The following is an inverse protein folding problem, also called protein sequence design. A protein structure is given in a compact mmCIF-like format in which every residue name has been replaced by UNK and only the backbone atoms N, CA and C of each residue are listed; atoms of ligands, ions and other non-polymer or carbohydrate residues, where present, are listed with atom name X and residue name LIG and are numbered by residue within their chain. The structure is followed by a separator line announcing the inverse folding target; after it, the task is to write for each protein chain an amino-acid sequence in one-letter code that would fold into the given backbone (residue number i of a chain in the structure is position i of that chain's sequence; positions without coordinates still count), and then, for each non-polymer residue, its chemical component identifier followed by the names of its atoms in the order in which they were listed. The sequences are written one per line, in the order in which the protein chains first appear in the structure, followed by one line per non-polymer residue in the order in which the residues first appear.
data_IF_456366695495
#
_entry.id   IF_456366695495
#
_cell.length_a   1.000
_cell.length_b   1.000
_cell.length_c   1.000
_cell.angle_alpha   90.00
_cell.angle_beta   90.00
_cell.angle_gamma   90.00
#
_symmetry.space_group_name_H-M   'P 1'
#
loop_
_entity.id
_entity.type
_entity.pdbx_description
1 polymer ?
#
# COMPACT_ATOMS: atom_id res chain seq x y z
N UNK A 1 -7.73 -7.88 9.38
CA UNK A 1 -7.57 -8.06 7.37
C UNK A 1 -6.18 -7.07 7.38
N UNK A 2 -5.64 -7.33 6.03
CA UNK A 2 -3.73 -6.57 5.93
C UNK A 2 -4.59 -5.99 4.43
N UNK A 3 -3.85 -4.38 4.45
CA UNK A 3 -3.89 -3.79 3.18
C UNK A 3 -2.30 -3.42 2.85
N UNK A 4 -1.76 -4.10 1.89
CA UNK A 4 -0.23 -3.88 1.89
C UNK A 4 -0.53 -2.37 0.54
N UNK A 5 0.95 -1.38 1.28
CA UNK A 5 0.62 0.02 0.60
C UNK A 5 2.18 -0.21 -0.28
N UNK A 6 1.71 -0.18 -1.53
CA UNK A 6 3.19 -0.03 -2.39
C UNK A 6 3.86 1.54 -2.36
N UNK A 7 4.96 1.20 -2.88
CA UNK A 7 5.77 2.15 -2.60
C UNK A 7 5.32 4.14 -2.73
N UNK A 8 4.28 4.22 -4.43
CA UNK A 8 3.27 5.02 -4.48
C UNK A 8 2.78 5.50 -3.42
N UNK A 9 1.87 4.65 -2.86
CA UNK A 9 0.81 5.39 -1.70
C UNK A 9 1.40 5.31 -1.07
N UNK A 10 2.62 5.12 -0.07
CA UNK A 10 3.46 5.44 0.76
C UNK A 10 3.96 6.84 0.67
N UNK A 11 4.53 7.25 -0.84
CA UNK A 11 4.68 8.12 -1.03
C UNK A 11 3.81 9.44 -1.27
N UNK A 12 2.79 8.65 -1.98
CA UNK A 12 1.31 10.31 -1.47
C UNK A 12 1.27 10.48 -0.19
N UNK A 13 0.89 9.75 0.67
CA UNK A 13 0.73 10.01 2.01
C UNK A 13 1.68 10.75 2.58
N UNK A 14 3.40 10.93 2.39
CA UNK A 14 4.06 11.43 3.03
C UNK A 14 3.99 13.07 2.19
N UNK A 15 3.68 13.00 0.73
CA UNK A 15 3.32 14.34 0.02
C UNK A 15 2.08 14.96 0.60
N UNK A 16 0.92 14.46 0.63
CA UNK A 16 0.09 14.99 1.22
C UNK A 16 -0.42 14.81 2.67
N UNK A 17 -0.11 14.75 3.39
CA UNK A 17 -0.05 14.23 4.77
C UNK A 17 -0.96 15.26 5.50
N UNK A 18 -1.12 16.38 5.41
CA UNK A 18 -2.11 16.99 6.15
C UNK A 18 -3.76 16.92 5.44
N UNK A 19 -3.65 16.48 4.18
CA UNK A 19 -5.04 16.06 3.55
C UNK A 19 -5.48 14.56 4.11
N UNK A 20 -4.65 13.73 4.01
CA UNK A 20 -4.90 12.20 4.42
C UNK A 20 -4.99 12.01 5.76
N UNK A 21 -4.03 12.64 6.20
CA UNK A 21 -4.33 12.31 8.01
C UNK A 21 -4.49 13.30 8.89
N UNK A 22 -4.67 14.59 8.50
CA UNK A 22 -4.93 16.01 8.83
C UNK A 22 -6.61 16.58 8.51
N UNK A 23 -6.71 17.80 8.94
CA UNK A 23 -7.81 18.33 8.63
C UNK A 23 -8.03 19.19 7.57
N UNK A 24 -7.19 19.09 7.13
CA UNK A 24 -6.73 19.96 5.54
C UNK A 24 -8.06 19.69 4.62
N UNK A 25 -8.79 20.48 3.68
CA UNK A 25 -9.83 19.87 2.74
C UNK A 25 -8.82 20.08 1.39
N UNK A 26 -7.68 20.90 1.52
CA UNK A 26 -7.11 21.49 0.59
C UNK A 26 -5.87 20.41 0.10
N UNK A 27 -6.03 19.19 -0.71
CA UNK A 27 -5.18 18.57 -1.47
C UNK A 27 -4.48 19.27 -2.66
N UNK A 28 -3.13 19.27 -2.54
CA UNK A 28 -2.11 20.44 -3.49
C UNK A 28 -1.60 19.82 -4.36
N UNK A 29 -2.36 18.31 -5.16
CA UNK A 29 -1.83 18.16 -6.27
C UNK A 29 -3.06 19.01 -7.51
N UNK A 30 -3.40 19.11 -8.93
CA UNK A 30 -4.25 19.42 -9.34
C UNK A 30 -4.86 18.52 -10.43
N UNK A 31 -3.89 17.33 -10.24
CA UNK A 31 -4.64 16.06 -11.51
C UNK A 31 -5.82 15.66 -11.00
N UNK A 32 -7.09 15.44 -11.09
CA UNK A 32 -8.06 15.37 -11.01
C UNK A 32 -8.20 13.56 -10.47
N UNK A 33 -7.58 12.93 -11.18
CA UNK A 33 -7.52 11.49 -11.32
C UNK A 33 -7.02 11.09 -9.91
N UNK A 34 -5.44 11.67 -10.10
CA UNK A 34 -4.76 11.32 -8.44
C UNK A 34 -5.51 11.90 -7.23
N UNK A 35 -6.19 13.22 -7.40
CA UNK A 35 -6.62 13.42 -6.49
C UNK A 35 -8.19 12.75 -5.81
N UNK A 36 -8.64 12.19 -6.90
CA UNK A 36 -9.58 11.16 -6.65
C UNK A 36 -9.31 9.79 -5.82
N UNK A 37 -7.71 9.59 -6.14
CA UNK A 37 -7.58 8.39 -5.30
C UNK A 37 -7.01 8.89 -4.02
N UNK A 38 -6.42 10.21 -3.97
CA UNK A 38 -6.47 10.30 -2.66
C UNK A 38 -7.55 10.76 -1.55
N UNK A 39 -8.46 10.76 -2.10
CA UNK A 39 -9.59 11.31 -1.53
C UNK A 39 -9.77 10.07 -0.92
N UNK A 40 -10.23 8.63 -1.88
CA UNK A 40 -10.30 7.43 -1.45
C UNK A 40 -9.36 6.63 -0.43
N UNK A 41 -8.20 7.48 -0.37
CA UNK A 41 -6.82 6.59 0.64
C UNK A 41 -7.33 7.73 1.84
N UNK A 42 -7.55 9.25 1.94
CA UNK A 42 -8.37 9.43 3.10
C UNK A 42 -9.24 8.55 3.55
N UNK A 43 -10.45 8.08 3.17
CA UNK A 43 -11.18 7.35 3.40
C UNK A 43 -11.08 6.23 3.88
N UNK A 44 -9.76 5.75 3.33
CA UNK A 44 -9.70 4.50 3.79
C UNK A 44 -9.42 4.37 4.81
N UNK A 45 -8.37 5.40 5.46
CA UNK A 45 -7.72 5.67 6.74
C UNK A 45 -8.87 5.86 7.64
N UNK A 46 -9.72 7.04 7.39
CA UNK A 46 -10.54 6.89 8.90
C UNK A 46 -11.61 5.77 8.72
N UNK A 47 -11.67 5.06 7.98
CA UNK A 47 -12.72 3.79 8.27
C UNK A 47 -11.69 2.90 8.76
N UNK A 48 -10.16 2.93 8.90
CA UNK A 48 -9.87 1.72 9.28
C UNK A 48 -9.75 2.19 10.57
N UNK A 49 -9.69 2.67 11.39
CA UNK A 49 -10.12 3.16 12.96
C UNK A 49 -11.24 2.79 13.25
N UNK A 50 -12.07 2.49 12.42
CA UNK A 50 -13.55 1.65 12.61
C UNK A 50 -13.82 -0.17 12.24
N UNK A 51 -13.23 -0.21 11.55
CA UNK A 51 -12.55 -1.60 10.92
C UNK A 51 -11.79 -2.76 11.66
N UNK A 52 -11.67 -3.76 11.43
CA UNK A 52 -10.58 -5.42 11.76
C UNK A 52 -9.44 -5.16 10.74
N UNK A 53 -9.12 -4.21 10.08
CA UNK A 53 -8.33 -3.82 9.23
C UNK A 53 -6.74 -3.03 9.72
N UNK A 54 -5.78 -3.26 8.96
CA UNK A 54 -4.44 -2.89 9.24
C UNK A 54 -3.95 -2.25 7.98
N UNK A 55 -3.23 -1.29 7.63
CA UNK A 55 -2.59 -0.97 6.35
C UNK A 55 -0.86 -1.66 7.26
N UNK A 56 0.01 -1.97 6.21
CA UNK A 56 1.06 -2.80 6.26
C UNK A 56 1.84 -1.86 4.61
N UNK A 57 3.13 -2.16 5.17
CA UNK A 57 4.71 -2.38 4.09
C UNK A 57 5.40 -2.93 4.48
N UNK A 58 6.66 -3.52 3.80
CA UNK A 58 7.21 -3.69 4.24
C UNK A 58 8.74 -3.41 4.59
N UNK A 59 9.50 -4.06 5.33
CA UNK A 59 10.78 -3.04 5.86
C UNK A 59 11.71 -2.79 4.51
N UNK A 60 11.70 -3.55 3.39
CA UNK A 60 12.42 -2.81 2.29
C UNK A 60 11.46 -1.84 1.61
N UNK A 61 11.04 -1.62 1.63
CA UNK A 61 10.16 -0.03 1.26
C UNK A 61 10.72 0.90 1.71
N UNK A 62 11.24 1.10 3.12
CA UNK A 62 11.64 2.27 4.23
C UNK A 62 13.41 2.50 3.55
N UNK A 63 13.65 1.12 3.23
CA UNK A 63 15.13 1.55 2.53
C UNK A 63 15.00 2.24 1.65
N UNK A 64 14.13 1.47 0.08
CA UNK A 64 13.61 1.72 -1.04
C UNK A 64 13.41 3.81 -0.78
N UNK A 65 12.48 4.14 -0.12
CA UNK A 65 11.72 5.12 0.49
C UNK A 65 12.83 6.11 0.46
N UNK A 66 14.12 5.91 1.24
CA UNK A 66 15.04 6.67 1.73
C UNK A 66 15.93 6.67 0.64
N UNK A 67 16.40 5.70 -0.14
CA UNK A 67 16.90 5.75 -1.22
C UNK A 67 17.01 6.83 -2.54
N UNK A 68 15.41 7.50 -2.50
CA UNK A 68 14.88 7.94 -2.88
C UNK A 68 15.43 9.80 -2.42
N UNK A 69 16.26 10.16 -1.85
CA UNK A 69 16.88 11.27 -1.80
C UNK A 69 14.72 12.36 -0.47
N UNK A 70 14.35 11.64 0.04
CA UNK A 70 13.13 12.53 0.98
C UNK A 70 13.72 13.95 1.25
N UNK A 71 12.44 14.47 0.98
CA UNK A 71 12.47 16.06 1.91
C UNK A 71 12.63 15.28 3.43
N UNK A 72 12.58 16.99 4.00
CA UNK A 72 12.74 16.42 5.64
C UNK A 72 11.36 16.16 6.24
N UNK A 73 10.48 16.75 5.29
CA UNK A 73 8.68 16.19 5.99
C UNK A 73 8.52 15.05 5.86
N UNK A 74 8.79 14.57 4.40
CA UNK A 74 8.74 13.24 4.05
C UNK A 74 9.30 12.40 4.93
N UNK A 75 10.56 12.51 5.51
CA UNK A 75 11.33 10.91 6.30
C UNK A 75 10.30 11.71 7.80
N UNK A 76 9.90 12.19 8.05
CA UNK A 76 9.26 12.56 9.24
C UNK A 76 8.27 11.83 9.21
N UNK A 77 7.27 11.68 8.14
CA UNK A 77 6.12 11.07 7.56
C UNK A 77 6.59 9.31 7.91
N UNK A 78 7.46 9.08 6.98
CA UNK A 78 8.52 7.78 6.84
C UNK A 78 8.18 7.27 7.91
N UNK A 79 9.16 8.17 9.61
CA UNK A 79 9.49 7.42 10.52
C UNK A 79 8.26 7.21 10.77
N UNK A 80 7.30 7.70 11.41
CA UNK A 80 5.91 7.42 11.52
C UNK A 80 5.42 6.25 11.44
N UNK A 81 5.64 6.33 10.16
CA UNK A 81 5.20 4.73 9.56
C UNK A 81 5.89 3.36 9.77
N UNK A 82 7.25 3.73 9.97
CA UNK A 82 7.81 2.45 10.44
C UNK A 82 8.09 2.47 12.22
N UNK A 83 7.33 2.82 12.96
CA UNK A 83 6.68 3.08 14.13
C UNK A 83 5.97 2.05 14.30
N UNK A 84 4.53 3.01 13.37
CA UNK A 84 3.51 2.23 13.72
C UNK A 84 3.36 1.04 12.83
N UNK A 85 4.38 0.79 12.26
CA UNK A 85 4.31 -1.13 11.40
C UNK A 85 5.36 -2.08 12.34
N UNK A 86 6.32 -1.25 13.23
CA UNK A 86 6.91 -2.04 14.15
C UNK A 86 6.16 -2.30 15.34
N UNK A 87 5.30 -1.31 16.19
CA UNK A 87 4.54 -1.67 16.93
C UNK A 87 3.56 -2.80 16.60
N UNK A 88 3.15 -3.15 15.39
CA UNK A 88 1.94 -3.69 15.34
C UNK A 88 2.16 -5.13 15.23
N UNK A 89 1.38 -6.05 15.94
CA UNK A 89 1.63 -7.18 16.19
C UNK A 89 1.67 -8.18 14.50
N UNK A 90 1.51 -7.43 13.43
CA UNK A 90 2.35 -8.07 12.59
C UNK A 90 4.04 -7.99 12.49
N UNK A 91 4.44 -7.24 13.46
CA UNK A 91 6.33 -7.82 12.88
C UNK A 91 6.32 -9.25 14.33
N UNK A 92 5.25 -10.01 14.90
CA UNK A 92 5.78 -11.29 15.66
C UNK A 92 6.05 -12.43 14.57
N UNK A 93 5.14 -12.06 13.22
CA UNK A 93 5.58 -13.14 12.42
C UNK A 93 6.40 -13.01 11.74
N UNK A 94 7.47 -13.47 12.32
CA UNK A 94 8.58 -13.41 11.82
C UNK A 94 8.98 -13.38 9.99
N UNK A 95 9.87 -12.34 9.64
CA UNK A 95 9.75 -11.77 8.14
C UNK A 95 9.73 -12.95 7.35
N UNK A 96 9.11 -12.34 6.29
CA UNK A 96 9.14 -13.79 5.22
C UNK A 96 10.73 -13.90 4.92
N UNK A 97 10.99 -15.06 4.90
CA UNK A 97 12.85 -15.50 4.32
C UNK A 97 12.67 -15.44 2.95
N UNK A 98 13.58 -15.25 2.84
CA UNK A 98 14.55 -14.98 1.24
C UNK A 98 14.36 -16.04 0.38
N UNK A 99 14.29 -17.06 0.54
CA UNK A 99 14.08 -18.24 0.13
C UNK A 99 12.32 -17.92 -0.47
N UNK A 100 11.59 -17.93 0.47
CA UNK A 100 10.13 -17.77 0.32
C UNK A 100 9.59 -16.86 -0.64
N UNK A 101 10.32 -15.81 -0.06
CA UNK A 101 9.92 -14.24 -0.86
C UNK A 101 10.94 -14.85 -2.70
N UNK A 102 11.65 -15.46 -2.56
CA UNK A 102 12.30 -15.81 -3.96
C UNK A 102 11.59 -16.90 -5.15
N UNK A 103 10.83 -18.04 -3.83
CA UNK A 103 9.69 -18.72 -4.41
C UNK A 103 8.56 -17.68 -5.12
N UNK A 104 7.98 -17.00 -4.49
CA UNK A 104 6.90 -15.98 -5.13
C UNK A 104 7.14 -15.39 -5.98
N UNK A 105 8.96 -14.11 -5.90
CA UNK A 105 8.70 -13.87 -6.80
C UNK A 105 8.92 -14.68 -8.21
N UNK A 106 9.59 -15.70 -8.11
CA UNK A 106 9.51 -16.55 -9.54
C UNK A 106 8.38 -17.22 -10.11
N UNK A 107 6.95 -17.67 -9.43
CA UNK A 107 5.96 -17.38 -9.71
C UNK A 107 5.28 -15.88 -10.48
N UNK A 108 5.54 -14.83 -9.93
CA UNK A 108 5.51 -13.63 -10.71
C UNK A 108 5.90 -13.01 -11.49
N UNK A 109 6.86 -14.09 -12.32
CA UNK A 109 7.42 -13.58 -13.59
C UNK A 109 6.89 -13.57 -14.57
N UNK A 110 5.79 -14.25 -14.53
CA UNK A 110 4.63 -14.54 -15.38
C UNK A 110 3.96 -13.16 -15.66
N UNK A 111 3.72 -12.27 -15.06
CA UNK A 111 2.71 -11.33 -15.15
C UNK A 111 3.94 -10.27 -16.05
N UNK A 112 5.25 -10.13 -15.68
CA UNK A 112 6.22 -9.20 -16.96
C UNK A 112 6.00 -8.29 -16.48
N UNK A 113 6.29 -8.19 -14.79
CA UNK A 113 6.11 -6.32 -15.11
C UNK A 113 6.63 -5.65 -15.23
N UNK A 114 6.93 -4.18 -15.43
CA UNK A 114 7.68 -3.20 -16.15
C UNK A 114 9.08 -3.04 -14.86
N UNK A 115 9.06 -3.18 -14.07
CA UNK A 115 9.62 -2.84 -12.85
C UNK A 115 9.80 -3.51 -11.92
N UNK A 116 11.39 -4.34 -11.23
CA UNK A 116 11.55 -4.99 -10.59
C UNK A 116 10.69 -5.03 -9.24
N UNK A 117 11.49 -3.77 -8.75
CA UNK A 117 10.64 -3.56 -7.59
C UNK A 117 9.29 -3.51 -7.02
N UNK A 118 8.41 -3.29 -8.30
CA UNK A 118 6.21 -3.57 -8.04
C UNK A 118 6.76 -5.46 -8.14
N UNK A 119 7.34 -6.41 -8.46
CA UNK A 119 7.70 -7.64 -8.56
C UNK A 119 7.59 -8.17 -7.15
N UNK A 120 8.71 -7.20 -6.23
CA UNK A 120 9.10 -7.81 -4.84
C UNK A 120 7.92 -7.13 -3.91
N UNK A 121 7.61 -6.09 -3.88
CA UNK A 121 6.32 -6.00 -3.49
C UNK A 121 4.95 -6.52 -3.16
N UNK A 122 4.68 -7.02 -4.30
CA UNK A 122 3.46 -7.85 -4.45
C UNK A 122 4.13 -9.28 -3.96
N UNK A 123 5.01 -9.71 -3.97
CA UNK A 123 5.93 -10.96 -3.45
C UNK A 123 5.55 -10.84 -1.81
N UNK A 124 5.97 -9.50 -1.62
CA UNK A 124 6.19 -9.27 -0.19
C UNK A 124 4.45 -9.31 0.73
N UNK A 125 3.57 -8.83 -0.03
CA UNK A 125 1.95 -8.75 -0.06
C UNK A 125 1.41 -9.95 -0.07
N UNK A 126 1.81 -10.86 -1.11
CA UNK A 126 1.50 -12.27 -0.27
C UNK A 126 1.85 -12.69 0.90
N UNK A 127 3.11 -12.42 0.40
CA UNK A 127 3.87 -13.44 1.85
C UNK A 127 3.31 -13.20 3.41
N UNK A 128 2.88 -11.81 3.42
CA UNK A 128 2.47 -11.36 4.62
C UNK A 128 0.47 -11.75 4.77
N UNK A 129 0.60 -12.44 3.94
CA UNK A 129 -0.77 -12.66 3.36
C UNK A 129 -1.89 -11.41 3.49
N UNK A 130 -1.47 -10.89 2.92
CA UNK A 130 -2.50 -9.38 2.89
C UNK A 130 -3.92 -9.44 1.30
N UNK A 131 -5.15 -8.90 2.46
CA UNK A 131 -6.51 -9.34 1.45
C UNK A 131 -6.32 -8.23 0.12
N UNK A 132 -4.95 -7.11 0.55
CA UNK A 132 -5.43 -6.06 -0.87
C UNK A 132 -3.77 -5.51 -1.05
N UNK A 133 -3.47 -5.22 -1.93
CA UNK A 133 -2.22 -4.24 -2.81
C UNK A 133 -2.87 -3.46 -3.11
N UNK A 134 -2.17 -1.79 -2.21
CA UNK A 134 -2.58 -0.80 -3.17
C UNK A 134 -1.67 -0.06 -3.98
N UNK A 135 -2.28 -0.25 -5.09
CA UNK A 135 -0.99 0.82 -5.95
C UNK A 135 -1.84 1.53 -7.11
N UNK A 136 -1.35 2.80 -7.17
CA UNK A 136 -1.67 3.43 -8.45
C UNK A 136 -0.55 3.47 -9.68
N UNK A 137 0.05 2.41 -9.88
CA UNK A 137 0.68 1.75 -10.98
C UNK A 137 -0.23 0.68 -12.17
N UNK A 138 -0.39 1.76 -13.33
CA UNK A 138 -1.46 1.25 -14.28
C UNK A 138 -0.57 -0.51 -14.93
N UNK A 139 0.79 -0.23 -14.60
CA UNK A 139 1.09 -1.51 -15.30
C UNK A 139 0.98 -2.80 -14.30
N UNK A 140 1.13 -2.35 -13.04
CA UNK A 140 0.57 -3.81 -11.99
C UNK A 140 -0.84 -4.23 -11.84
N UNK A 141 -1.65 -2.75 -12.03
CA UNK A 141 -3.05 -3.13 -11.97
C UNK A 141 -3.68 -3.69 -12.99
N UNK A 142 -2.81 -3.20 -14.25
CA UNK A 142 -3.77 -4.29 -15.43
C UNK A 142 -3.14 -5.71 -15.36
N UNK A 143 -1.82 -5.94 -15.50
CA UNK A 143 -1.63 -7.39 -15.53
C UNK A 143 -1.66 -8.32 -14.09
N UNK A 144 -1.77 -7.47 -12.75
CA UNK A 144 -2.39 -8.59 -12.14
C UNK A 144 -3.97 -7.98 -11.33
N UNK A 145 -4.54 -7.98 -12.40
CA UNK A 145 -6.27 -7.86 -12.83
C UNK A 145 -7.04 -9.14 -12.64
N UNK A 146 -7.86 -9.26 -11.44
CA UNK A 146 -8.49 -10.00 -11.00
C UNK A 146 -7.86 -10.94 -10.18
N UNK A 147 -6.58 -10.11 -9.27
CA UNK A 147 -5.51 -10.66 -8.27
C UNK A 147 -4.80 -11.47 -8.20
N UNK A 148 -4.13 -12.08 -7.62
CA UNK A 148 -2.42 -12.49 -8.10
C UNK A 148 -2.24 -13.30 -6.27
N UNK A 149 -1.79 -14.47 -6.51
CA UNK A 149 -1.69 -15.07 -5.28
C UNK A 149 -2.58 -15.03 -4.17
N UNK A 150 -3.74 -14.94 -4.19
CA UNK A 150 -5.02 -14.97 -3.15
C UNK A 150 -5.28 -12.99 -2.87
N UNK A 151 -4.52 -12.30 -3.14
CA UNK A 151 -4.62 -10.81 -3.32
C UNK A 151 -5.15 -10.24 -4.11
N UNK A 152 -5.91 -9.17 -3.54
CA UNK A 152 -6.98 -8.14 -4.82
C UNK A 152 -5.97 -6.95 -4.97
N UNK A 153 -5.01 -6.68 -6.09
CA UNK A 153 -5.20 -5.67 -6.49
C UNK A 153 -5.72 -4.61 -7.52
N UNK A 154 -5.20 -3.49 -7.08
CA UNK A 154 -6.14 -1.66 -7.44
C UNK A 154 -5.64 -0.83 -6.32
N UNK A 155 -5.97 0.17 -7.19
CA UNK A 155 -5.97 1.80 -6.88
C UNK A 155 -6.73 1.71 -5.62
N UNK A 156 -6.53 3.07 -5.05
CA UNK A 156 -7.38 3.56 -3.41
C UNK A 156 -9.09 3.26 -4.24
N UNK A 157 -9.42 4.17 -4.62
CA UNK A 157 -11.22 4.23 -5.27
C UNK A 157 -11.60 3.28 -5.68
N UNK A 158 -10.66 2.04 -6.13
CA UNK A 158 -11.40 0.71 -6.04
C UNK A 158 -11.75 -0.34 -5.03
N UNK A 159 -10.75 -0.33 -3.99
CA UNK A 159 -10.84 -1.09 -2.84
C UNK A 159 -11.66 0.03 -2.16
N UNK A 160 -11.84 0.90 -1.69
CA UNK A 160 -12.60 1.66 -0.76
C UNK A 160 -13.81 1.30 -1.57
N UNK A 161 -14.40 1.37 -2.82
CA UNK A 161 -15.52 0.82 -3.29
C UNK A 161 -15.83 -0.45 -2.74
N UNK A 162 -15.24 -1.42 -3.17
CA UNK A 162 -15.44 -2.68 -2.75
C UNK A 162 -15.26 -3.13 -1.24
N UNK A 163 -14.79 -2.60 -0.35
CA UNK A 163 -14.92 -2.50 0.83
C UNK A 163 -16.06 -2.01 1.65
N UNK A 164 -16.35 -1.14 1.20
CA UNK A 164 -17.80 -0.22 1.49
C UNK A 164 -19.12 -0.82 1.10
N UNK A 165 -18.67 -1.56 -0.48
CA UNK A 165 -20.07 -2.73 -0.65
C UNK A 165 -19.76 -3.85 0.53
N UNK A 166 -18.95 -3.96 0.88
CA UNK A 166 -18.98 -5.57 1.48
C UNK A 166 -19.62 -4.91 3.03
N UNK A 167 -19.61 -3.52 3.28
CA UNK A 167 -19.86 -2.93 4.70
C UNK A 167 -21.47 -2.64 4.83
N UNK A 168 -21.70 -2.49 3.90
CA UNK A 168 -23.29 -2.31 3.49
C UNK A 168 -24.05 -3.80 3.35
N UNK A 169 -23.40 -5.19 3.48
CA UNK A 169 -24.13 -6.34 3.60
C UNK A 169 -23.98 -7.27 4.74
N UNK A 170 -23.62 -6.31 5.78
CA UNK A 170 -23.68 -7.54 7.19
C UNK A 170 -24.49 -5.92 8.19
#
# INVERSE_FOLDING_TARGET
MLIYLDANIVQYCADEEDFIFGNSERCKTADPNLRKELVALRRLVELEQLGDWHFVASPHLMAELHAGKPTRDQRKVYKVFQEAWNDSVYSEDSPPTEEKMRGIEQSLSMLKLKHAPDQRHLAEAIALNASWFLTNDKDVVKKAKGGVGGIRVSPPSECLRDISTGLSLR
#
